data_IF_424020038205
#
_entry.id   IF_424020038205
#
_cell.length_a   1.000
_cell.length_b   1.000
_cell.length_c   1.000
_cell.angle_alpha   90.00
_cell.angle_beta   90.00
_cell.angle_gamma   90.00
#
_symmetry.space_group_name_H-M   'P 1'
#
loop_
_entity.id
_entity.type
_entity.pdbx_description
1 polymer ?
#
# COMPACT_ATOMS: atom_id res chain seq x y z
N UNK A 1 14.63 -26.06 -18.78
CA UNK A 1 16.08 -25.48 -19.41
C UNK A 1 15.53 -24.20 -20.47
N UNK A 2 14.25 -23.39 -20.34
CA UNK A 2 13.68 -22.49 -20.88
C UNK A 2 12.85 -21.33 -20.38
N UNK A 3 13.28 -20.90 -19.20
CA UNK A 3 12.59 -19.95 -18.36
C UNK A 3 13.26 -18.99 -18.58
N UNK A 4 14.91 -18.77 -19.33
CA UNK A 4 15.52 -18.09 -19.22
C UNK A 4 15.59 -16.74 -20.51
N UNK A 5 14.41 -17.59 -21.27
CA UNK A 5 14.56 -16.84 -22.66
C UNK A 5 13.31 -15.93 -22.83
N UNK A 6 12.07 -16.00 -21.99
CA UNK A 6 10.86 -15.01 -21.82
C UNK A 6 10.91 -13.65 -21.66
N UNK A 7 10.74 -12.69 -22.07
CA UNK A 7 10.52 -11.26 -21.98
C UNK A 7 10.19 -11.33 -20.28
N UNK A 8 10.56 -10.05 -19.41
CA UNK A 8 9.90 -9.83 -18.21
C UNK A 8 8.86 -9.53 -18.70
N UNK A 9 8.10 -10.24 -17.58
CA UNK A 9 6.17 -9.76 -17.66
C UNK A 9 6.10 -8.37 -17.26
N UNK A 10 5.06 -7.65 -17.96
CA UNK A 10 5.27 -6.73 -17.93
C UNK A 10 3.71 -6.45 -17.27
N UNK A 11 3.92 -5.32 -16.46
CA UNK A 11 2.87 -4.93 -15.26
C UNK A 11 2.21 -3.83 -14.65
N UNK A 12 0.94 -3.29 -15.30
CA UNK A 12 0.62 -2.38 -15.44
C UNK A 12 -0.37 -1.71 -14.46
N UNK A 13 -0.62 -0.77 -14.15
CA UNK A 13 -1.03 -0.04 -12.65
C UNK A 13 -2.42 0.73 -13.21
N UNK A 14 -3.41 0.31 -13.34
CA UNK A 14 -4.89 0.31 -13.82
C UNK A 14 -5.02 1.93 -13.35
N UNK A 15 -4.54 2.18 -12.59
CA UNK A 15 -4.68 3.60 -11.70
C UNK A 15 -4.15 4.53 -12.37
N UNK A 16 -4.38 5.11 -12.62
CA UNK A 16 -3.42 6.78 -12.95
C UNK A 16 -3.12 8.08 -11.48
N UNK A 17 -4.29 8.02 -10.63
CA UNK A 17 -4.12 8.90 -9.70
C UNK A 17 -3.26 8.46 -8.42
N UNK A 18 -1.86 8.49 -8.49
CA UNK A 18 -0.90 8.11 -7.69
C UNK A 18 -0.45 9.68 -7.43
N UNK A 19 -0.53 10.34 -5.83
CA UNK A 19 0.03 11.07 -5.01
C UNK A 19 1.68 10.89 -5.18
N UNK A 20 2.26 12.14 -5.29
CA UNK A 20 3.46 12.58 -5.06
C UNK A 20 3.92 12.53 -3.37
N UNK A 21 3.03 12.36 -2.76
CA UNK A 21 3.12 12.69 -1.34
C UNK A 21 1.69 12.05 -0.56
N UNK A 22 2.20 11.18 0.86
CA UNK A 22 1.14 10.79 1.16
C UNK A 22 1.39 11.56 3.12
N UNK A 23 0.40 11.10 3.84
CA UNK A 23 0.12 11.71 5.24
C UNK A 23 0.39 9.75 5.80
N UNK A 24 1.49 9.78 6.58
CA UNK A 24 1.10 8.70 7.57
C UNK A 24 1.02 9.15 8.85
N UNK A 25 0.16 8.23 9.21
CA UNK A 25 -0.28 8.06 10.51
C UNK A 25 0.28 6.53 11.58
N UNK A 26 0.36 7.48 12.43
CA UNK A 26 1.12 6.41 13.81
C UNK A 26 -0.60 6.10 14.12
N UNK A 27 -0.57 4.60 14.48
CA UNK A 27 -1.59 4.05 15.39
C UNK A 27 -1.19 3.53 16.72
N UNK A 28 -2.01 3.11 17.55
CA UNK A 28 -1.91 2.63 18.76
C UNK A 28 -1.27 1.08 18.64
N UNK A 29 -0.07 1.11 19.31
CA UNK A 29 0.80 -0.61 18.60
C UNK A 29 2.07 -0.29 18.07
N UNK A 30 2.24 1.13 17.15
CA UNK A 30 3.62 1.34 16.83
C UNK A 30 3.14 1.13 15.27
N UNK A 31 2.21 0.70 14.20
CA UNK A 31 1.82 0.45 13.57
C UNK A 31 1.51 1.53 12.91
N UNK A 32 2.27 1.59 11.37
CA UNK A 32 1.95 3.15 10.62
C UNK A 32 1.83 2.65 9.34
N UNK A 33 0.55 3.53 9.25
CA UNK A 33 -0.29 3.39 7.81
C UNK A 33 -0.17 4.72 7.14
N UNK A 34 -0.70 4.47 5.85
CA UNK A 34 -0.58 5.44 4.54
C UNK A 34 -2.22 6.06 4.45
N UNK A 35 -2.47 7.08 4.85
CA UNK A 35 -3.84 7.67 5.17
C UNK A 35 -4.27 7.03 3.95
N UNK A 36 -4.05 7.90 2.67
CA UNK A 36 -4.62 7.91 1.24
C UNK A 36 -4.03 7.43 0.20
N UNK A 37 -3.41 6.13 0.31
CA UNK A 37 -3.14 5.73 -1.01
C UNK A 37 -4.09 4.59 -1.59
N UNK A 38 -4.28 4.34 -3.07
CA UNK A 38 -3.14 5.06 -3.71
C UNK A 38 -3.88 6.85 -3.83
N UNK A 39 -5.13 6.57 -3.63
CA UNK A 39 -6.32 7.91 -3.48
C UNK A 39 -7.16 7.99 -2.30
N UNK A 40 -7.81 8.85 -1.97
CA UNK A 40 -8.96 8.91 -1.44
C UNK A 40 -10.12 7.73 -1.86
N UNK A 41 -11.17 6.90 -1.38
CA UNK A 41 -11.36 6.06 -2.18
C UNK A 41 -12.88 6.49 -2.21
N UNK A 42 -13.07 6.19 -3.78
CA UNK A 42 -14.21 7.09 -4.37
C UNK A 42 -14.31 8.47 -3.98
N UNK A 43 -13.47 9.28 -4.54
CA UNK A 43 -12.67 10.66 -4.09
C UNK A 43 -13.43 11.24 -2.64
N UNK A 44 -13.79 10.57 -1.40
CA UNK A 44 -13.96 10.47 -0.12
C UNK A 44 -12.99 10.44 0.83
N UNK A 45 -12.92 10.88 1.54
CA UNK A 45 -11.74 11.24 2.21
C UNK A 45 -12.25 11.02 3.58
N UNK A 46 -11.80 10.00 4.37
CA UNK A 46 -11.64 9.51 5.43
C UNK A 46 -11.67 10.65 6.74
N UNK A 47 -12.96 10.91 7.08
CA UNK A 47 -12.22 12.19 8.21
C UNK A 47 -11.17 11.68 9.50
N UNK A 48 -11.50 10.65 9.98
CA UNK A 48 -10.39 9.83 10.62
C UNK A 48 -10.16 8.73 10.06
N UNK A 49 -8.81 8.24 10.87
CA UNK A 49 -8.49 6.69 9.78
C UNK A 49 -7.58 6.78 9.05
N UNK A 50 -7.92 6.03 8.29
CA UNK A 50 -7.05 5.57 6.83
C UNK A 50 -8.23 5.63 5.55
N UNK A 51 -8.16 5.76 4.49
CA UNK A 51 -9.40 5.60 2.65
C UNK A 51 -8.99 4.21 2.76
N UNK A 52 -7.44 3.69 2.56
CA UNK A 52 -7.15 2.21 2.61
C UNK A 52 -8.04 1.50 0.76
N UNK A 53 -7.53 2.54 -0.25
CA UNK A 53 -7.60 2.01 -1.57
C UNK A 53 -7.17 1.12 -1.77
N UNK A 54 -7.67 -0.17 -2.77
CA UNK A 54 -6.88 -0.93 -3.53
C UNK A 54 -6.54 -0.47 -4.55
N UNK A 55 -5.05 -1.01 -5.08
CA UNK A 55 -4.72 -0.87 -6.66
C UNK A 55 -4.80 -2.30 -7.15
N UNK A 56 -5.16 -1.84 -8.25
CA UNK A 56 -5.04 -2.67 -9.52
C UNK A 56 -3.95 -2.55 -10.86
N UNK A 57 -3.86 -4.16 -10.54
CA UNK A 57 -2.25 -4.31 -11.79
C UNK A 57 -3.34 -5.27 -12.86
N UNK A 58 -3.14 -4.68 -14.12
CA UNK A 58 -3.26 -5.60 -15.14
C UNK A 58 -1.49 -6.31 -15.75
N UNK A 59 -2.18 -7.55 -16.42
CA UNK A 59 -1.12 -8.35 -16.71
C UNK A 59 -1.83 -8.47 -18.03
N UNK A 60 -1.62 -8.30 -19.25
CA UNK A 60 -1.56 -8.85 -20.55
C UNK A 60 -1.88 -10.04 -21.15
N UNK A 61 -2.44 -10.68 -22.10
CA UNK A 61 -2.61 -12.58 -22.34
C UNK A 61 -1.41 -12.58 -22.81
N UNK A 62 -0.81 -11.34 -23.79
CA UNK A 62 0.59 -11.76 -24.36
C UNK A 62 1.59 -12.48 -23.62
N UNK A 63 1.90 -11.59 -22.50
CA UNK A 63 2.65 -11.83 -21.20
C UNK A 63 2.79 -13.35 -20.72
N UNK A 64 1.63 -13.73 -20.52
CA UNK A 64 0.68 -14.96 -19.62
C UNK A 64 0.62 -15.61 -20.00
N UNK A 65 0.36 -16.28 -21.43
CA UNK A 65 -0.09 -17.34 -22.49
C UNK A 65 1.05 -18.64 -22.16
N UNK A 66 0.85 -19.39 -21.69
CA UNK A 66 2.00 -19.98 -21.84
C UNK A 66 3.24 -20.32 -20.89
N UNK A 67 2.73 -19.47 -19.76
CA UNK A 67 3.09 -19.55 -18.39
C UNK A 67 2.37 -20.35 -17.47
N UNK A 68 3.39 -20.73 -16.37
CA UNK A 68 2.88 -21.72 -15.65
C UNK A 68 1.98 -20.58 -14.15
N UNK A 69 1.45 -20.83 -13.62
CA UNK A 69 0.90 -20.41 -12.33
C UNK A 69 1.55 -18.84 -11.86
N UNK A 70 0.75 -18.24 -12.16
CA UNK A 70 1.28 -16.54 -11.39
C UNK A 70 0.37 -16.26 -10.47
N UNK A 71 1.78 -15.14 -9.63
CA UNK A 71 0.77 -14.88 -8.55
C UNK A 71 0.51 -13.39 -8.29
N UNK A 72 0.62 -11.98 -7.58
CA UNK A 72 1.02 -10.83 -7.72
C UNK A 72 1.36 -10.55 -6.09
N UNK A 73 2.56 -9.80 -6.03
CA UNK A 73 2.76 -9.20 -4.68
C UNK A 73 3.34 -7.74 -4.57
N UNK A 74 3.17 -6.93 -3.26
CA UNK A 74 3.36 -5.87 -3.12
C UNK A 74 3.99 -5.33 -2.14
N UNK A 75 4.92 -4.73 -2.70
CA UNK A 75 5.79 -3.93 -0.97
C UNK A 75 6.08 -2.24 -1.32
N UNK A 76 5.85 -1.59 0.00
CA UNK A 76 6.53 -0.32 -0.09
C UNK A 76 7.83 -0.51 0.76
N UNK A 77 8.78 0.19 -0.64
CA UNK A 77 10.46 -0.06 -0.36
C UNK A 77 10.65 1.36 -0.74
N UNK A 78 11.59 1.80 -0.36
CA UNK A 78 12.14 3.29 -0.30
C UNK A 78 12.85 3.29 -1.77
N UNK A 79 13.02 4.28 -2.58
CA UNK A 79 13.22 4.55 -3.88
C UNK A 79 14.60 4.89 -3.50
N UNK A 80 15.90 4.71 -4.15
CA UNK A 80 17.05 5.08 -3.88
C UNK A 80 17.91 4.80 -5.60
N UNK A 81 18.82 6.07 -5.94
CA UNK A 81 19.17 5.88 -7.28
C UNK A 81 18.49 5.22 -8.23
N UNK A 82 17.31 5.55 -8.46
CA UNK A 82 16.32 5.14 -9.53
C UNK A 82 15.93 3.80 -9.52
N UNK A 83 16.13 2.80 -8.47
CA UNK A 83 15.87 1.80 -8.44
C UNK A 83 14.66 1.55 -6.95
N UNK A 84 13.56 0.75 -6.75
CA UNK A 84 13.30 0.43 -5.69
C UNK A 84 14.12 -0.69 -4.46
N UNK A 85 14.26 -0.42 -3.10
CA UNK A 85 14.91 -1.26 -2.78
C UNK A 85 14.35 -2.50 -1.47
N UNK A 86 13.34 -3.27 -2.18
CA UNK A 86 12.69 -3.90 -1.79
C UNK A 86 13.28 -5.46 -1.73
N UNK A 87 12.22 -6.37 -1.24
CA UNK A 87 12.51 -7.44 -1.05
C UNK A 87 12.84 -9.21 -2.15
N UNK A 88 12.38 -8.42 -2.87
CA UNK A 88 12.63 -9.16 -4.18
C UNK A 88 13.04 -7.96 -5.72
N UNK A 89 13.96 -8.70 -6.47
CA UNK A 89 14.11 -8.33 -8.00
C UNK A 89 13.60 -9.27 -9.00
N UNK A 90 14.10 -8.98 -10.31
CA UNK A 90 14.12 -10.23 -11.21
C UNK A 90 14.24 -10.84 -11.35
N UNK A 91 14.03 -12.36 -11.50
CA UNK A 91 14.94 -13.59 -11.76
C UNK A 91 15.20 -14.10 -10.55
N UNK A 92 14.75 -13.36 -9.28
CA UNK A 92 14.80 -14.04 -8.11
C UNK A 92 14.09 -15.22 -7.71
N UNK A 93 14.68 -16.46 -7.38
CA UNK A 93 13.77 -17.58 -6.91
C UNK A 93 13.53 -18.08 -5.75
N UNK A 94 12.31 -17.77 -5.16
CA UNK A 94 11.69 -17.86 -3.76
C UNK A 94 11.48 -19.50 -3.86
N UNK A 95 11.29 -20.26 -2.18
CA UNK A 95 10.75 -20.88 -1.85
C UNK A 95 8.99 -20.64 -1.70
N UNK A 96 8.02 -21.46 -1.71
CA UNK A 96 6.60 -20.98 -1.09
C UNK A 96 6.56 -21.08 0.46
N UNK A 97 7.61 -21.07 1.45
CA UNK A 97 7.67 -20.68 2.92
C UNK A 97 7.85 -19.16 2.98
N UNK A 98 9.15 -19.17 1.52
CA UNK A 98 9.75 -17.52 1.88
C UNK A 98 8.57 -16.41 1.55
N UNK A 99 7.78 -16.95 0.49
CA UNK A 99 6.34 -16.24 -0.12
C UNK A 99 5.69 -15.75 1.10
N UNK A 100 5.29 -16.95 1.82
CA UNK A 100 4.10 -17.06 2.53
C UNK A 100 4.78 -16.33 4.44
N UNK A 101 6.05 -16.70 4.65
CA UNK A 101 6.64 -15.30 5.49
C UNK A 101 6.76 -14.14 4.94
N UNK A 102 6.74 -13.66 3.52
CA UNK A 102 6.44 -12.17 3.31
C UNK A 102 5.25 -11.40 3.34
N UNK A 103 4.28 -12.47 3.00
CA UNK A 103 2.88 -12.08 2.68
C UNK A 103 1.45 -12.35 3.75
N UNK A 104 2.21 -13.07 4.95
CA UNK A 104 1.26 -13.50 5.72
C UNK A 104 0.86 -12.43 6.74
N UNK A 105 0.11 -11.44 6.00
CA UNK A 105 -0.38 -10.31 6.94
C UNK A 105 -1.61 -10.58 8.11
N UNK A 106 -2.33 -11.40 7.93
CA UNK A 106 -3.29 -12.17 9.06
C UNK A 106 -2.41 -12.33 10.40
N UNK A 107 -1.16 -13.22 10.39
CA UNK A 107 -0.58 -13.59 11.23
C UNK A 107 0.44 -12.34 11.92
N UNK A 108 1.46 -12.07 11.20
CA UNK A 108 2.16 -10.88 11.19
C UNK A 108 1.60 -9.44 10.15
N UNK A 109 1.45 -8.92 10.93
CA UNK A 109 0.85 -7.19 9.98
C UNK A 109 2.33 -6.27 9.66
N UNK A 110 3.38 -6.83 10.46
CA UNK A 110 5.04 -5.83 9.82
C UNK A 110 5.63 -6.61 8.36
N UNK A 111 5.14 -8.34 8.58
CA UNK A 111 4.94 -8.93 6.70
C UNK A 111 4.89 -7.77 5.83
N UNK A 112 6.21 -8.35 4.95
CA UNK A 112 6.48 -6.45 4.14
C UNK A 112 5.47 -6.48 2.92
N UNK A 113 4.82 -7.73 2.34
CA UNK A 113 4.34 -7.73 1.20
C UNK A 113 2.54 -8.12 1.30
N UNK A 114 2.06 -7.46 0.13
CA UNK A 114 0.66 -7.68 0.26
C UNK A 114 0.11 -8.71 -0.50
N UNK A 115 -0.54 -9.84 -0.73
CA UNK A 115 -1.01 -10.52 -1.61
C UNK A 115 -1.70 -9.60 -2.32
N UNK A 116 -1.52 -9.88 -4.05
CA UNK A 116 -3.03 -9.78 -4.83
C UNK A 116 -3.65 -10.63 -4.94
N UNK A 117 -5.20 -10.47 -5.13
CA UNK A 117 -6.43 -11.12 -5.37
C UNK A 117 -6.55 -11.13 -6.75
N UNK A 118 -6.95 -11.97 -7.81
CA UNK A 118 -7.82 -12.05 -9.02
C UNK A 118 -8.99 -11.85 -9.00
N UNK A 119 -8.98 -10.55 -9.34
CA UNK A 119 -10.43 -9.84 -9.73
C UNK A 119 -11.28 -10.73 -10.91
N UNK A 120 -10.09 -10.62 -11.86
CA UNK A 120 -10.78 -11.40 -13.22
C UNK A 120 -9.50 -11.83 -14.04
N UNK A 121 -10.10 -12.69 -14.97
CA UNK A 121 -8.84 -13.26 -16.15
C UNK A 121 -8.18 -14.56 -16.39
N UNK A 122 -7.89 -14.64 -17.30
CA UNK A 122 -7.42 -16.17 -17.26
C UNK A 122 -5.86 -16.31 -18.33
N UNK A 123 -5.08 -17.17 -18.60
CA UNK A 123 -3.71 -17.14 -19.39
C UNK A 123 -3.99 -16.98 -20.90
N UNK A 124 -5.27 -16.54 -21.30
CA UNK A 124 -5.90 -16.71 -22.85
C UNK A 124 -6.44 -15.12 -22.66
N UNK A 125 -6.84 -14.39 -21.31
CA UNK A 125 -7.60 -12.78 -21.65
C UNK A 125 -6.54 -12.01 -20.93
N UNK A 126 -5.69 -12.41 -20.21
CA UNK A 126 -4.41 -11.74 -18.88
C UNK A 126 -5.32 -11.62 -17.65
N UNK A 127 -5.06 -11.05 -16.85
CA UNK A 127 -5.21 -11.18 -15.51
C UNK A 127 -5.21 -9.60 -14.88
N UNK A 128 -6.25 -9.20 -14.09
CA UNK A 128 -6.33 -8.02 -13.36
C UNK A 128 -6.15 -8.34 -11.93
N UNK A 129 -5.09 -8.35 -10.65
CA UNK A 129 -5.12 -8.17 -9.71
C UNK A 129 -5.42 -6.62 -8.69
N UNK A 130 -6.27 -7.17 -7.92
CA UNK A 130 -6.26 -6.25 -6.45
C UNK A 130 -5.45 -6.62 -5.75
N UNK A 131 -4.78 -5.57 -4.93
CA UNK A 131 -3.65 -5.73 -4.36
C UNK A 131 -4.68 -4.34 -2.98
N UNK A 132 -4.79 -5.50 -1.88
CA UNK A 132 -6.03 -4.63 -0.82
C UNK A 132 -7.24 -4.51 -1.06
N UNK A 133 -7.53 -5.65 -1.60
CA UNK A 133 -9.43 -5.57 -1.78
C UNK A 133 -9.71 -5.60 -0.84
N UNK A 134 -9.75 -5.68 0.53
CA UNK A 134 -10.42 -5.32 1.71
C UNK A 134 -10.04 -4.03 2.32
N UNK A 135 -9.34 -3.34 1.33
CA UNK A 135 -9.10 -2.13 1.92
C UNK A 135 -8.79 -1.99 3.29
N UNK A 136 -7.82 -2.77 3.85
CA UNK A 136 -7.17 -2.41 4.77
C UNK A 136 -6.07 -1.83 5.11
N UNK A 137 -5.85 -0.78 6.00
CA UNK A 137 -4.76 0.08 6.38
C UNK A 137 -3.30 -0.59 5.75
N UNK A 138 -3.05 0.15 4.52
CA UNK A 138 -1.78 0.39 4.14
C UNK A 138 -0.81 0.68 5.14
N UNK A 139 -0.25 -0.60 6.12
CA UNK A 139 1.15 -0.59 6.65
C UNK A 139 2.46 -0.65 5.94
N UNK A 140 3.23 0.44 6.43
CA UNK A 140 4.49 0.63 5.65
C UNK A 140 5.66 1.35 7.43
N UNK A 141 6.39 0.23 7.77
CA UNK A 141 6.96 0.31 8.69
C UNK A 141 8.17 0.99 8.70
N UNK A 142 8.59 2.12 7.96
CA UNK A 142 9.78 2.35 7.37
C UNK A 142 9.97 3.64 8.41
N UNK A 143 11.23 4.26 9.07
CA UNK A 143 11.42 4.90 9.65
C UNK A 143 12.06 6.50 9.28
N UNK A 144 11.52 7.31 9.34
CA UNK A 144 12.46 8.70 8.57
C UNK A 144 13.55 9.14 9.82
N UNK A 145 14.29 9.88 9.53
CA UNK A 145 15.45 10.41 10.43
C UNK A 145 15.61 11.93 9.67
N UNK A 146 16.56 12.87 10.39
CA UNK A 146 16.48 14.13 9.48
C UNK A 146 16.70 14.26 8.41
N UNK A 147 17.91 13.09 8.16
CA UNK A 147 18.93 13.06 6.66
C UNK A 147 17.85 12.06 6.20
N UNK A 148 16.99 11.39 6.47
CA UNK A 148 16.26 10.28 5.68
C UNK A 148 14.73 10.70 5.34
N UNK A 149 14.48 11.81 5.76
CA UNK A 149 13.14 12.50 5.76
C UNK A 149 12.38 12.65 4.33
N UNK A 150 13.80 13.17 3.24
CA UNK A 150 13.22 12.87 1.91
C UNK A 150 13.32 12.14 0.75
N UNK A 151 13.61 10.88 1.65
CA UNK A 151 14.03 9.50 0.92
C UNK A 151 12.07 9.76 0.01
N UNK A 152 12.40 9.40 -1.65
CA UNK A 152 11.25 8.70 -1.62
C UNK A 152 10.94 7.06 -1.86
N UNK A 153 9.36 7.08 -1.98
CA UNK A 153 8.94 5.30 -1.76
C UNK A 153 8.31 5.13 -2.68
N UNK A 154 8.24 4.13 -3.16
CA UNK A 154 7.22 3.16 -4.20
C UNK A 154 6.64 2.25 -3.81
N UNK A 155 5.44 1.96 -4.50
CA UNK A 155 4.58 0.54 -4.19
C UNK A 155 5.59 -0.52 -5.31
N UNK A 156 6.32 -1.05 -4.93
CA UNK A 156 7.13 -1.77 -5.96
C UNK A 156 5.83 -3.72 -6.06
N UNK A 157 5.93 -3.74 -7.05
CA UNK A 157 5.07 -5.26 -7.45
C UNK A 157 5.51 -6.02 -8.33
N UNK A 158 5.53 -7.03 -7.65
CA UNK A 158 6.41 -8.49 -8.36
C UNK A 158 5.01 -9.55 -8.99
N UNK A 159 5.83 -10.25 -10.12
CA UNK A 159 4.73 -10.97 -10.52
C UNK A 159 5.75 -11.95 -10.62
N UNK A 160 4.94 -13.34 -9.58
CA UNK A 160 5.93 -14.76 -9.56
C UNK A 160 5.39 -15.48 -10.35
N UNK A 161 6.15 -16.73 -11.14
CA UNK A 161 5.63 -18.30 -11.68
C UNK A 161 6.34 -19.23 -10.90
N UNK A 162 5.22 -20.04 -10.95
CA UNK A 162 5.47 -21.23 -10.54
C UNK A 162 5.82 -21.98 -11.32
N UNK A 163 7.11 -22.55 -11.04
CA UNK A 163 8.24 -23.35 -11.66
C UNK A 163 7.59 -25.00 -11.21
N UNK A 164 6.63 -26.04 -12.38
CA UNK A 164 6.16 -26.71 -11.98
C UNK A 164 7.50 -28.38 -11.42
N UNK A 165 8.42 -28.20 -11.67
CA UNK A 165 9.74 -29.21 -11.53
C UNK A 165 9.83 -29.12 -10.30
N UNK A 166 10.29 -27.89 -10.10
CA UNK A 166 11.43 -27.33 -8.63
C UNK A 166 10.08 -27.01 -7.75
N UNK A 167 9.66 -26.43 -7.93
CA UNK A 167 8.59 -26.30 -6.75
C UNK A 167 8.86 -24.92 -6.32
N UNK A 168 9.74 -24.22 -7.25
CA UNK A 168 10.36 -22.73 -6.70
C UNK A 168 9.19 -21.36 -7.47
N UNK A 169 9.15 -20.29 -6.74
CA UNK A 169 8.80 -19.01 -7.60
C UNK A 169 9.59 -18.56 -8.33
N UNK A 170 9.62 -18.09 -9.34
CA UNK A 170 10.20 -17.46 -9.84
C UNK A 170 9.73 -15.58 -10.39
N UNK A 171 10.37 -14.80 -9.55
CA UNK A 171 10.20 -13.70 -10.38
C UNK A 171 10.58 -12.76 -11.58
N UNK A 172 9.02 -12.89 -12.24
CA UNK A 172 9.35 -12.79 -14.01
C UNK A 172 8.76 -11.96 -14.41
N UNK A 173 8.57 -10.63 -13.55
CA UNK A 173 8.15 -9.23 -13.50
C UNK A 173 8.28 -8.31 -12.10
N UNK A 174 9.09 -7.35 -12.69
CA UNK A 174 8.74 -6.00 -11.55
C UNK A 174 8.09 -4.59 -11.72
N UNK A 175 7.09 -4.32 -11.41
CA UNK A 175 6.84 -2.69 -11.51
C UNK A 175 6.55 -1.75 -10.14
N UNK A 176 6.33 -0.86 -10.78
CA UNK A 176 6.39 0.03 -9.77
C UNK A 176 5.97 1.33 -9.51
N UNK A 177 4.72 1.78 -8.82
CA UNK A 177 3.75 3.26 -8.66
C UNK A 177 4.88 4.13 -8.90
N UNK A 178 4.55 5.33 -9.23
CA UNK A 178 5.29 6.63 -9.45
C UNK A 178 6.27 7.23 -8.39
N UNK A 179 7.26 7.84 -7.77
CA UNK A 179 7.82 8.07 -6.95
C UNK A 179 7.02 8.99 -5.84
N UNK A 180 6.81 8.64 -4.72
CA UNK A 180 6.30 9.39 -3.69
C UNK A 180 6.82 9.39 -2.52
N UNK A 181 6.60 10.87 -1.41
CA UNK A 181 7.67 11.32 -0.39
C UNK A 181 6.17 11.14 1.05
N UNK A 182 6.76 10.86 1.98
CA UNK A 182 5.82 10.54 3.26
C UNK A 182 6.24 12.15 4.25
N UNK A 183 5.13 12.18 4.37
CA UNK A 183 5.18 13.14 6.08
C UNK A 183 4.11 12.99 6.76
N UNK A 184 4.31 13.35 8.15
CA UNK A 184 3.56 13.37 9.26
C UNK A 184 2.59 14.47 9.51
N UNK A 185 1.57 13.97 9.97
CA UNK A 185 0.96 15.33 10.79
C UNK A 185 1.46 16.54 10.93
N UNK A 186 2.53 16.66 12.11
CA UNK A 186 2.88 17.92 12.23
C UNK A 186 3.38 18.77 11.12
N UNK A 187 4.00 18.35 10.28
CA UNK A 187 4.99 18.75 9.19
C UNK A 187 3.88 19.32 7.93
N UNK A 188 2.17 18.61 8.25
CA UNK A 188 1.51 18.99 7.26
C UNK A 188 0.85 20.74 7.88
N UNK A 189 0.97 20.63 8.87
CA UNK A 189 0.09 21.89 9.06
C UNK A 189 1.44 23.09 9.14
N UNK A 190 2.97 22.82 8.85
CA UNK A 190 4.31 23.72 9.16
C UNK A 190 4.26 24.13 7.39
N UNK A 191 3.57 23.41 6.80
CA UNK A 191 3.53 23.80 5.02
C UNK A 191 2.39 24.22 4.84
N UNK A 192 1.07 24.05 5.10
CA UNK A 192 0.20 24.83 5.07
C UNK A 192 0.15 26.39 5.63
N UNK A 193 1.05 26.16 6.88
CA UNK A 193 1.33 27.64 7.51
C UNK A 193 2.28 28.34 6.42
N UNK A 194 3.61 27.71 5.73
CA UNK A 194 4.40 28.22 5.11
C UNK A 194 4.25 28.88 3.69
N UNK A 195 2.83 28.64 3.16
CA UNK A 195 2.25 28.55 1.94
C UNK A 195 0.83 29.77 2.48
N UNK A 196 0.48 29.72 3.50
CA UNK A 196 -0.41 31.44 4.05
C UNK A 196 0.88 32.29 4.39
N UNK A 197 2.30 32.33 4.67
CA UNK A 197 2.39 33.33 4.98
C UNK A 197 3.66 33.75 3.99
N UNK A 198 3.17 33.11 2.56
CA UNK A 198 3.93 33.61 1.50
C UNK A 198 2.92 35.22 0.96
N UNK A 199 2.14 35.43 1.30
CA UNK A 199 0.82 36.08 0.72
C UNK A 199 0.41 36.97 1.70
N UNK A 200 0.64 37.27 2.51
CA UNK A 200 0.90 38.26 3.93
C UNK A 200 2.05 39.66 4.06
N UNK A 201 2.56 39.65 3.84
CA UNK A 201 3.47 41.18 4.37
C UNK A 201 2.51 42.37 4.25
N UNK A 202 2.75 42.22 5.53
CA UNK A 202 2.11 43.32 6.80
C UNK A 202 2.34 43.14 7.96
N UNK A 203 3.00 44.07 9.09
CA UNK A 203 3.13 44.49 10.51
C UNK A 203 2.51 43.35 11.55
N UNK A 204 3.59 43.49 12.09
CA UNK A 204 3.19 43.53 13.57
C UNK A 204 2.34 43.18 14.37
N UNK A 205 2.44 42.30 15.44
CA UNK A 205 3.01 42.90 16.69
C UNK A 205 3.13 41.48 17.85
N UNK A 206 4.45 41.52 18.53
CA UNK A 206 4.85 41.00 19.67
C UNK A 206 3.65 40.59 20.94
N UNK A 207 3.42 39.23 21.11
CA UNK A 207 3.52 39.08 22.59
C UNK A 207 3.85 38.13 23.03
N UNK A 208 4.51 38.53 24.52
CA UNK A 208 5.00 37.27 25.06
C UNK A 208 4.09 36.85 25.98
N UNK A 209 3.66 35.71 26.24
CA UNK A 209 3.03 34.82 27.07
C UNK A 209 3.74 34.19 27.87
N UNK A 210 3.92 34.26 29.07
CA UNK A 210 4.66 33.14 30.60
C UNK A 210 3.66 32.29 30.77
N UNK A 211 4.80 31.14 31.71
CA UNK A 211 4.85 30.21 32.74
C UNK A 211 3.56 30.68 33.23
N UNK A 212 3.05 29.17 33.59
CA UNK A 212 2.14 28.97 34.90
C UNK A 212 1.64 27.45 35.07
N UNK A 213 1.88 26.86 36.09
CA UNK A 213 0.92 25.72 36.86
C UNK A 213 0.47 24.45 36.40
N UNK A 214 1.63 23.79 37.16
CA UNK A 214 1.26 22.09 37.59
C UNK A 214 0.54 21.86 38.78
N UNK A 215 -0.70 21.46 38.60
CA UNK A 215 -1.74 21.02 39.72
C UNK A 215 -2.42 19.54 39.17
N UNK A 216 -2.55 18.48 40.15
CA UNK A 216 -3.20 17.21 40.42
C UNK A 216 -3.77 17.28 41.67
N UNK A 217 -5.23 16.66 42.10
CA UNK A 217 -5.13 15.13 41.83
C UNK A 217 -6.85 15.08 42.15
N UNK A 218 -7.13 13.57 42.67
CA UNK A 218 -7.35 12.53 42.41
C UNK A 218 -8.71 11.41 42.02
N UNK A 219 -9.13 10.48 42.06
CA UNK A 219 -9.16 9.56 41.16
C UNK A 219 -10.89 8.94 41.71
N UNK A 220 -11.28 8.25 40.61
CA UNK A 220 -12.53 6.77 41.13
C UNK A 220 -14.08 7.19 40.19
N UNK A 221 -14.79 6.52 39.30
CA UNK A 221 -14.99 5.33 39.72
C UNK A 221 -15.32 4.34 38.23
N UNK A 222 -15.13 2.84 38.65
CA UNK A 222 -15.06 2.00 37.64
C UNK A 222 -16.68 1.77 36.76
N UNK A 223 -16.61 1.12 34.94
CA UNK A 223 -17.45 0.57 34.98
C UNK A 223 -17.12 -1.08 34.16
N UNK A 224 -17.89 -2.16 34.43
CA UNK A 224 -17.80 -2.96 34.31
C UNK A 224 -18.04 -4.10 33.01
N UNK A 225 -16.59 -5.47 32.98
CA UNK A 225 -16.95 -6.13 31.50
C UNK A 225 -18.03 -6.62 31.48
N UNK A 226 -18.31 -6.98 30.73
CA UNK A 226 -18.99 -8.00 29.99
C UNK A 226 -18.75 -8.48 28.17
N UNK A 227 -18.84 -9.85 28.51
CA UNK A 227 -18.53 -10.75 27.45
C UNK A 227 -19.55 -11.70 27.48
N UNK A 228 -20.39 -12.28 26.79
CA UNK A 228 -20.06 -13.37 25.54
C UNK A 228 -20.60 -13.05 24.24
N UNK A 229 -19.66 -13.73 23.26
CA UNK A 229 -20.27 -14.63 22.08
C UNK A 229 -20.83 -13.75 21.25
N UNK A 230 -20.63 -13.50 19.49
CA UNK A 230 -21.23 -13.68 18.17
C UNK A 230 -20.31 -13.86 17.08
N UNK A 231 -20.15 -14.92 16.60
CA UNK A 231 -20.12 -15.99 16.29
C UNK A 231 -21.40 -15.38 14.71
N UNK A 232 -20.57 -15.01 13.27
CA UNK A 232 -20.88 -15.30 12.36
C UNK A 232 -20.76 -13.95 11.41
N UNK A 233 -20.37 -14.41 9.77
CA UNK A 233 -20.33 -14.11 8.57
C UNK A 233 -20.67 -13.08 8.29
N UNK A 234 -19.69 -12.22 7.43
CA UNK A 234 -20.18 -10.91 7.09
C UNK A 234 -19.02 -10.99 5.66
N UNK A 235 -19.97 -11.97 5.11
CA UNK A 235 -19.85 -12.14 3.18
C UNK A 235 -20.91 -10.70 3.04
N UNK A 236 -20.10 -10.11 2.46
CA UNK A 236 -20.79 -9.44 1.57
C UNK A 236 -22.05 -9.76 0.28
N UNK A 237 -23.22 -9.87 0.52
CA UNK A 237 -23.90 -10.26 -0.98
C UNK A 237 -23.03 -10.08 -2.30
N UNK A 238 -23.12 -10.80 -3.50
CA UNK A 238 -22.81 -10.44 -4.53
C UNK A 238 -23.07 -9.41 -5.26
N UNK A 239 -24.18 -8.88 -5.24
CA UNK A 239 -24.86 -7.52 -6.03
C UNK A 239 -23.69 -6.67 -5.17
N UNK A 240 -23.03 -6.31 -4.43
CA UNK A 240 -21.90 -5.61 -3.97
C UNK A 240 -20.66 -5.33 -5.02
N UNK A 241 -20.51 -6.66 -6.02
CA UNK A 241 -19.58 -6.25 -7.18
C UNK A 241 -19.96 -5.39 -8.19
N UNK A 242 -19.54 -4.14 -7.66
CA UNK A 242 -19.91 -2.83 -8.75
C UNK A 242 -18.77 -3.56 -9.86
N UNK A 243 -19.09 -3.53 -10.94
CA UNK A 243 -18.47 -3.25 -12.43
C UNK A 243 -17.51 -2.48 -11.95
N UNK A 244 -16.23 -2.15 -12.19
CA UNK A 244 -15.22 -1.44 -12.38
C UNK A 244 -15.18 -1.03 -13.98
N UNK A 245 -15.62 0.39 -14.81
CA UNK A 245 -15.35 0.80 -15.86
C UNK A 245 -14.41 0.54 -16.40
N UNK A 246 -13.37 1.20 -15.15
CA UNK A 246 -11.95 0.97 -15.76
C UNK A 246 -11.15 -0.21 -16.36
N UNK A 247 -12.07 -1.67 -16.14
CA UNK A 247 -11.60 -2.77 -16.41
C UNK A 247 -11.64 -3.28 -17.48
N UNK A 248 -13.02 -2.44 -18.58
CA UNK A 248 -13.75 -2.88 -19.94
C UNK A 248 -12.57 -2.10 -20.59
N UNK A 249 -11.70 -0.97 -20.48
CA UNK A 249 -10.49 -0.44 -21.15
C UNK A 249 -9.33 -1.33 -21.06
N UNK A 250 -8.91 -1.74 -20.31
CA UNK A 250 -7.75 -2.64 -19.87
C UNK A 250 -7.94 -3.87 -21.08
N UNK A 251 -9.00 -4.99 -20.89
CA UNK A 251 -9.41 -5.70 -21.54
C UNK A 251 -9.73 -5.88 -22.87
N UNK A 252 -9.40 -4.88 -23.86
CA UNK A 252 -10.30 -4.33 -25.01
C UNK A 252 -8.99 -3.33 -25.76
N UNK A 253 -7.65 -3.40 -25.24
CA UNK A 253 -6.36 -2.67 -25.87
C UNK A 253 -5.09 -3.90 -26.10
#
# INVERSE_FOLDING_TARGET
MELMARPPLEINFTASNFRSQYQRNNKKGGLKNLRCFPNCCSGMHASSGFCGGSVLVGIRADHVRGRNKIAVFAEFCAFVDGHPQGHAALDDALTLERIQTLSNKDNDVHAPWYAGDILQGSHDEGYIFSINTFKRGWHYGWTSNRHTSVTQHVLCVYAFELHHETGLWYCVGVSSSPPFQLYCRRRAKSRTAVTAASDEDDKTVKEEDEDDGDETPPPEFKRARSSPDADRDFLLPPSCVMEIPELLDFCNE
#
